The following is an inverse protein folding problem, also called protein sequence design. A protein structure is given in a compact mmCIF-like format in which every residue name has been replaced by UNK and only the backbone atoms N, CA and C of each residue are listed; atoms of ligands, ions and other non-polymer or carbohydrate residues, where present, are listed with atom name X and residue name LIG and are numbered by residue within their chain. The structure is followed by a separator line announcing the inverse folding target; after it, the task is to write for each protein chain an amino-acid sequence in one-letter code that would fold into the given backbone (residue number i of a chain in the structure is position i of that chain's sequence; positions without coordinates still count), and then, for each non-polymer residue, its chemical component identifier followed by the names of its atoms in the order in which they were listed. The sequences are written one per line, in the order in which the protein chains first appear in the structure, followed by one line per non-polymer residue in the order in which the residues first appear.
data_IF_034176885465
#
_entry.id   IF_034176885465
#
_cell.length_a   1.000
_cell.length_b   1.000
_cell.length_c   1.000
_cell.angle_alpha   90.00
_cell.angle_beta   90.00
_cell.angle_gamma   90.00
#
_symmetry.space_group_name_H-M   'P 1'
#
loop_
_entity.id
_entity.type
_entity.pdbx_description
1 polymer ?
#
# COMPACT_ATOMS: atom_id res chain seq x y z
N UNK A 1 12.86 4.30 -34.98
CA UNK A 1 12.47 4.02 -33.74
C UNK A 1 11.86 2.84 -33.47
N UNK A 2 12.66 1.60 -32.59
CA UNK A 2 11.87 0.71 -32.06
C UNK A 2 10.61 0.87 -31.25
N UNK A 3 9.45 0.32 -31.47
CA UNK A 3 8.75 0.69 -30.90
C UNK A 3 8.74 -0.09 -29.05
N UNK A 4 8.24 0.69 -28.29
CA UNK A 4 8.13 0.12 -26.80
C UNK A 4 7.32 -0.89 -26.27
N UNK A 5 7.68 -1.92 -26.27
CA UNK A 5 7.55 -3.28 -25.86
C UNK A 5 7.24 -3.40 -24.33
N UNK A 6 5.88 -3.69 -23.60
CA UNK A 6 5.54 -3.64 -22.24
C UNK A 6 5.29 -4.87 -22.35
N UNK A 7 5.64 -5.89 -21.19
CA UNK A 7 5.64 -7.21 -20.40
C UNK A 7 4.55 -6.59 -19.77
N UNK A 8 3.25 -7.47 -19.77
CA UNK A 8 1.98 -7.52 -19.33
C UNK A 8 2.18 -8.31 -17.40
N UNK A 9 2.94 -9.38 -18.11
CA UNK A 9 3.40 -10.03 -17.05
C UNK A 9 4.00 -9.83 -16.04
N UNK A 10 4.87 -9.14 -16.37
CA UNK A 10 6.26 -8.69 -15.92
C UNK A 10 5.55 -7.81 -14.61
N UNK A 11 4.92 -6.59 -15.68
CA UNK A 11 4.28 -5.37 -15.20
C UNK A 11 3.65 -5.90 -13.86
N UNK A 12 2.54 -7.11 -14.10
CA UNK A 12 1.23 -7.42 -12.63
C UNK A 12 2.45 -8.02 -11.63
N UNK A 13 3.27 -8.90 -11.82
CA UNK A 13 4.35 -9.23 -10.98
C UNK A 13 5.18 -8.29 -10.05
N UNK A 14 5.75 -7.18 -10.60
CA UNK A 14 6.13 -5.61 -10.44
C UNK A 14 4.59 -5.00 -9.13
N UNK A 15 3.57 -5.22 -9.50
CA UNK A 15 2.65 -4.84 -8.74
C UNK A 15 2.17 -5.22 -7.92
N UNK A 16 2.66 -7.00 -8.02
CA UNK A 16 1.90 -8.04 -6.84
C UNK A 16 3.11 -7.82 -5.25
N UNK A 17 4.55 -7.56 -6.12
CA UNK A 17 5.49 -7.06 -5.16
C UNK A 17 5.10 -5.74 -4.18
N UNK A 18 4.74 -4.92 -4.44
CA UNK A 18 4.09 -3.44 -4.07
C UNK A 18 3.23 -4.09 -3.55
N UNK A 19 2.30 -4.26 -3.45
CA UNK A 19 1.14 -4.80 -2.36
C UNK A 19 1.67 -6.08 -1.33
N UNK A 20 2.29 -6.87 -2.29
CA UNK A 20 3.38 -7.67 -0.60
C UNK A 20 4.18 -7.15 0.11
N UNK A 21 5.12 -5.95 -0.05
CA UNK A 21 5.27 -5.10 0.94
C UNK A 21 5.04 -4.01 1.44
N UNK A 22 3.54 -3.30 0.80
CA UNK A 22 2.89 -2.70 1.73
C UNK A 22 1.99 -3.36 2.82
N UNK A 23 1.32 -4.97 2.45
CA UNK A 23 1.06 -5.94 3.74
C UNK A 23 1.62 -6.40 4.41
N UNK A 24 3.53 -6.37 4.46
CA UNK A 24 4.28 -6.27 5.10
C UNK A 24 4.24 -5.52 6.60
N UNK A 25 3.87 -4.45 5.91
CA UNK A 25 4.65 -3.18 6.83
C UNK A 25 3.15 -3.78 7.91
N UNK A 26 2.31 -4.17 7.86
CA UNK A 26 1.08 -4.66 9.11
C UNK A 26 2.04 -4.55 10.36
N UNK A 27 2.58 -6.07 10.47
CA UNK A 27 3.18 -6.10 11.63
C UNK A 27 4.41 -5.23 12.17
N UNK A 28 5.04 -4.63 11.53
CA UNK A 28 5.72 -3.07 11.39
C UNK A 28 4.33 -2.36 12.29
N UNK A 29 3.98 -2.04 12.28
CA UNK A 29 2.76 -0.61 12.79
C UNK A 29 2.19 -1.82 14.32
N UNK A 30 2.01 -2.52 14.17
CA UNK A 30 1.99 -3.61 15.08
C UNK A 30 2.96 -3.49 16.03
N UNK A 31 3.87 -3.80 15.65
CA UNK A 31 5.01 -3.64 16.91
C UNK A 31 5.30 -2.37 17.54
N UNK A 32 5.44 -1.36 16.22
CA UNK A 32 5.35 0.11 16.93
C UNK A 32 4.62 0.36 17.98
N UNK A 33 3.28 0.28 17.86
CA UNK A 33 1.91 0.60 18.01
C UNK A 33 2.12 0.09 19.60
N UNK A 34 2.61 -1.48 20.08
CA UNK A 34 2.61 -1.93 20.80
C UNK A 34 4.06 -1.79 21.52
N UNK A 35 5.35 -1.19 21.50
CA UNK A 35 6.34 -0.33 21.73
C UNK A 35 6.25 0.87 22.32
N UNK A 36 5.12 1.96 21.83
CA UNK A 36 5.17 3.60 21.84
C UNK A 36 4.11 3.26 23.40
N UNK A 37 2.80 2.10 23.13
CA UNK A 37 1.65 1.92 24.02
C UNK A 37 2.86 1.47 25.49
N UNK A 38 3.31 1.01 24.97
CA UNK A 38 4.73 0.37 26.39
C UNK A 38 5.43 1.36 27.19
N UNK A 39 5.57 2.58 26.54
CA UNK A 39 6.04 4.02 27.22
C UNK A 39 5.04 4.95 27.89
N UNK A 40 4.08 4.15 28.36
CA UNK A 40 3.41 4.85 29.55
C UNK A 40 3.69 5.42 30.10
N UNK A 41 3.76 6.83 31.16
CA UNK A 41 4.55 7.07 31.98
C UNK A 41 5.91 7.25 32.57
N UNK A 42 6.70 6.74 31.73
CA UNK A 42 8.51 6.86 31.72
C UNK A 42 8.71 8.29 31.66
N UNK A 43 7.90 9.56 31.38
CA UNK A 43 7.99 10.69 31.48
C UNK A 43 7.83 11.34 33.04
N UNK A 44 8.82 11.66 33.56
CA UNK A 44 8.68 12.12 34.87
C UNK A 44 7.76 12.97 35.37
N UNK A 45 7.46 13.05 36.55
CA UNK A 45 6.06 14.01 37.43
C UNK A 45 6.67 15.84 37.57
N UNK A 46 7.56 16.15 36.88
CA UNK A 46 7.74 17.16 37.16
C UNK A 46 7.88 18.21 35.86
N UNK A 47 7.61 19.15 35.99
CA UNK A 47 7.36 20.25 34.82
C UNK A 47 7.81 19.52 32.83
N UNK A 48 9.16 19.48 33.06
CA UNK A 48 9.60 19.41 31.87
C UNK A 48 9.20 17.57 31.55
N UNK A 49 8.88 16.66 32.50
CA UNK A 49 8.90 15.22 32.29
C UNK A 49 6.62 15.50 31.70
N UNK A 50 6.04 16.34 32.46
CA UNK A 50 4.98 16.16 32.14
C UNK A 50 4.99 16.66 30.44
N UNK A 51 5.53 17.83 30.03
CA UNK A 51 5.90 18.71 28.75
C UNK A 51 6.17 17.61 27.80
N UNK A 52 7.24 16.84 28.14
CA UNK A 52 7.55 16.11 26.79
C UNK A 52 6.45 14.75 26.77
N UNK A 53 5.78 14.05 28.38
CA UNK A 53 4.91 13.09 27.71
C UNK A 53 3.96 13.58 26.83
N UNK A 54 3.20 14.95 27.19
CA UNK A 54 2.31 15.81 26.01
C UNK A 54 2.70 15.68 24.97
N UNK A 55 3.94 15.97 24.56
CA UNK A 55 4.34 15.74 23.13
C UNK A 55 4.44 14.67 22.54
N UNK A 56 4.91 13.89 23.46
CA UNK A 56 5.00 12.20 22.78
C UNK A 56 3.45 11.68 22.27
N UNK A 57 2.48 11.84 23.34
CA UNK A 57 1.21 11.09 23.57
C UNK A 57 0.73 11.99 21.86
N UNK A 58 0.87 13.59 21.76
CA UNK A 58 0.52 13.77 20.48
C UNK A 58 1.26 13.45 19.39
N UNK A 59 2.35 12.89 19.23
CA UNK A 59 3.50 12.52 17.85
C UNK A 59 3.02 11.16 17.49
N UNK A 60 2.74 10.16 18.87
CA UNK A 60 3.30 8.38 18.68
C UNK A 60 1.60 8.41 17.94
N UNK A 61 0.26 9.08 18.23
CA UNK A 61 -0.70 8.36 17.37
C UNK A 61 -0.47 9.24 15.58
N UNK A 62 -0.06 9.89 15.50
CA UNK A 62 0.13 10.81 14.08
C UNK A 62 0.95 10.10 13.14
N UNK A 63 1.83 9.39 14.02
CA UNK A 63 3.09 8.51 13.22
C UNK A 63 2.78 6.90 13.06
N UNK A 64 1.77 6.30 13.94
CA UNK A 64 0.72 5.27 13.78
C UNK A 64 -0.11 5.87 11.87
N UNK A 65 -0.60 6.66 12.41
CA UNK A 65 -1.41 7.31 11.67
C UNK A 65 -0.76 7.53 9.99
N UNK A 66 0.76 7.96 9.59
CA UNK A 66 0.80 8.03 8.68
C UNK A 66 1.78 6.70 8.15
N UNK A 67 1.92 5.95 8.80
CA UNK A 67 2.35 4.57 8.37
C UNK A 67 1.23 3.50 7.99
N UNK A 68 -0.02 3.57 8.57
CA UNK A 68 -1.15 3.21 8.37
C UNK A 68 -1.49 3.45 6.79
N UNK A 69 -1.19 4.69 6.63
CA UNK A 69 -1.57 5.71 5.21
C UNK A 69 -0.74 5.40 4.07
N UNK A 70 0.72 5.06 4.31
CA UNK A 70 1.69 4.62 3.75
C UNK A 70 1.46 3.16 3.46
N UNK A 71 1.05 2.57 3.85
CA UNK A 71 0.70 0.93 3.74
C UNK A 71 -0.38 0.98 2.96
N UNK A 72 -1.22 1.71 3.04
CA UNK A 72 -2.66 2.11 2.16
C UNK A 72 -2.19 1.96 1.14
N UNK A 73 -1.81 3.57 0.50
CA UNK A 73 -0.64 3.96 -0.35
C UNK A 73 0.11 3.25 -1.22
N UNK A 74 0.68 2.11 -0.74
CA UNK A 74 1.91 1.38 -1.24
C UNK A 74 0.72 0.10 -2.03
N UNK A 75 0.00 -0.28 -1.14
CA UNK A 75 -0.98 -1.46 -1.87
C UNK A 75 -2.06 -0.57 -2.74
N UNK A 76 -2.55 0.14 -3.07
CA UNK A 76 -3.09 1.02 -3.71
C UNK A 76 -2.06 1.48 -5.43
N UNK A 77 -1.01 1.40 -5.02
CA UNK A 77 -0.60 2.26 -5.82
C UNK A 77 0.41 0.43 -6.73
N UNK A 78 -0.03 -0.30 -5.73
CA UNK A 78 0.32 -2.00 -6.95
C UNK A 78 -0.87 -2.41 -7.11
N UNK A 79 -2.30 -1.84 -6.28
CA UNK A 79 -3.46 -2.12 -7.46
C UNK A 79 -3.64 -1.63 -8.48
N UNK A 80 -2.73 -0.39 -8.55
CA UNK A 80 -2.97 0.60 -10.00
C UNK A 80 -1.80 -0.30 -11.04
N UNK A 81 -0.93 -0.46 -10.81
CA UNK A 81 0.21 -0.67 -11.69
C UNK A 81 -0.13 -2.16 -12.26
N UNK A 82 -1.02 -2.99 -11.36
CA UNK A 82 -1.75 -4.54 -12.20
C UNK A 82 -2.61 -3.96 -13.06
N UNK A 83 -3.78 -2.86 -12.75
CA UNK A 83 -4.80 -2.84 -13.50
C UNK A 83 -4.11 -1.89 -15.27
N UNK A 84 -2.93 -1.24 -14.51
CA UNK A 84 -2.26 -1.16 -16.39
C UNK A 84 -1.63 -2.10 -16.72
N UNK A 85 -1.02 -3.53 -16.10
CA UNK A 85 -0.75 -4.68 -16.86
C UNK A 85 -1.57 -5.14 -17.66
N UNK A 86 -2.90 -5.25 -17.04
CA UNK A 86 -4.46 -5.84 -17.37
C UNK A 86 -4.62 -5.15 -18.27
N UNK A 87 -5.12 -3.44 -18.30
CA UNK A 87 -5.03 -2.36 -19.45
C UNK A 87 -3.71 -2.90 -20.97
N UNK A 88 -2.64 -3.34 -20.84
CA UNK A 88 -1.88 -3.68 -22.44
C UNK A 88 -2.28 -5.00 -22.54
N UNK A 89 -2.25 -5.92 -21.81
CA UNK A 89 -3.02 -7.39 -22.03
C UNK A 89 -4.64 -7.51 -22.91
N UNK A 90 -4.94 -6.34 -22.89
CA UNK A 90 -6.09 -6.48 -23.12
C UNK A 90 -6.16 -5.64 -24.56
N UNK A 91 -5.17 -4.44 -24.48
CA UNK A 91 -4.90 -4.13 -26.04
C UNK A 91 -4.03 -5.22 -26.76
N UNK A 92 -3.42 -5.76 -26.33
CA UNK A 92 -2.56 -6.72 -26.91
C UNK A 92 -3.63 -7.96 -27.51
N UNK A 93 -4.73 -8.12 -26.89
CA UNK A 93 -5.42 -9.32 -27.44
C UNK A 93 -6.43 -8.93 -27.97
N UNK A 94 -6.72 -7.49 -27.87
CA UNK A 94 -7.64 -6.51 -28.88
C UNK A 94 -7.15 -6.64 -30.72
N UNK A 95 -5.61 -5.93 -30.50
CA UNK A 95 -4.97 -6.11 -31.71
C UNK A 95 -4.14 -7.03 -32.38
N UNK A 96 -4.63 -8.71 -31.36
CA UNK A 96 -4.27 -9.72 -32.65
C UNK A 96 -5.54 -9.96 -33.35
N UNK A 97 -4.99 -9.95 -34.85
CA UNK A 97 -5.58 -10.17 -36.05
C UNK A 97 -5.90 -11.93 -35.74
N UNK A 98 -5.30 -12.79 -34.69
CA UNK A 98 -5.62 -14.63 -34.73
C UNK A 98 -6.32 -14.23 -34.35
N UNK A 99 -6.81 -13.77 -32.60
CA UNK A 99 -8.45 -14.28 -32.68
C UNK A 99 -7.53 -15.01 -31.09
N UNK A 100 -6.33 -14.86 -30.82
CA UNK A 100 -5.86 -15.80 -29.99
C UNK A 100 -4.88 -15.18 -29.01
N UNK A 101 -5.72 -14.52 -27.78
CA UNK A 101 -5.09 -14.07 -27.06
C UNK A 101 -5.93 -13.65 -25.87
N UNK A 102 -6.20 -14.55 -24.84
CA UNK A 102 -6.54 -13.96 -23.58
C UNK A 102 -6.29 -13.01 -22.30
N UNK A 103 -6.97 -11.86 -22.29
CA UNK A 103 -5.93 -11.03 -21.46
C UNK A 103 -5.98 -11.57 -20.03
N UNK A 104 -4.87 -10.68 -19.23
CA UNK A 104 -5.00 -11.30 -17.76
C UNK A 104 -6.04 -10.31 -16.85
N UNK A 105 -6.53 -11.28 -15.89
CA UNK A 105 -7.44 -11.01 -15.36
C UNK A 105 -8.07 -10.00 -15.00
N UNK A 106 -9.08 -8.80 -14.94
CA UNK A 106 -9.10 -7.47 -14.31
C UNK A 106 -9.20 -8.08 -12.80
N UNK A 107 -8.55 -7.37 -11.98
CA UNK A 107 -8.24 -7.24 -10.47
C UNK A 107 -9.31 -5.80 -10.24
N UNK A 108 -10.22 -6.20 -9.05
CA UNK A 108 -11.22 -5.71 -8.44
C UNK A 108 -11.02 -4.28 -7.82
N UNK A 109 -11.76 -3.28 -8.47
CA UNK A 109 -11.15 -2.30 -8.72
C UNK A 109 -11.17 -1.27 -7.12
N UNK A 110 -9.47 -1.35 -6.96
CA UNK A 110 -9.02 -0.66 -5.78
C UNK A 110 -9.68 0.67 -5.15
N UNK A 111 -10.75 0.79 -5.83
CA UNK A 111 -11.26 2.24 -5.66
C UNK A 111 -13.09 1.79 -4.83
N UNK A 112 -13.48 0.38 -4.81
CA UNK A 112 -14.23 -0.20 -4.24
C UNK A 112 -13.88 -0.51 -3.21
N UNK A 113 -12.61 -1.77 -2.84
CA UNK A 113 -11.82 -1.66 -2.32
C UNK A 113 -11.19 -1.36 -0.84
N UNK A 114 -11.33 0.24 -1.10
CA UNK A 114 -10.66 1.19 -0.13
C UNK A 114 -12.23 1.78 0.38
N UNK A 115 -13.14 2.04 -0.29
CA UNK A 115 -14.62 1.77 0.28
C UNK A 115 -15.48 0.72 1.03
N UNK A 116 -14.80 -0.24 0.81
CA UNK A 116 -15.41 -1.38 1.45
C UNK A 116 -14.82 -1.57 3.27
N UNK A 117 -13.05 -1.33 3.12
CA UNK A 117 -11.84 -0.71 4.63
C UNK A 117 -12.60 0.51 5.19
N UNK A 118 -13.28 1.16 4.51
CA UNK A 118 -13.93 2.29 5.13
C UNK A 118 -15.48 2.32 6.29
N UNK A 119 -15.96 1.07 5.96
CA UNK A 119 -17.22 0.83 6.65
C UNK A 119 -16.99 -0.35 7.60
#
# INVERSE_FOLDING_TARGET
MTPLVVDPTALDSVGNQVVTAGEGLGSVISTLTAALSGCAGIAGDDPVGVALGHSYDGSAPKLVEAMAATRNGLCCLGDGVRMSAHNYSLAEAQSNISGQGDPLPARGCWKIRHYENRR
#
